data_IF_060161495150
#
_entry.id   IF_060161495150
#
_cell.length_a   1.000
_cell.length_b   1.000
_cell.length_c   1.000
_cell.angle_alpha   90.00
_cell.angle_beta   90.00
_cell.angle_gamma   90.00
#
_symmetry.space_group_name_H-M   'P 1'
#
loop_
_entity.id
_entity.type
_entity.pdbx_description
1 polymer ?
#
# COMPACT_ATOMS: atom_id res chain seq x y z
N UNK A 1 8.46 -23.73 79.52
CA UNK A 1 9.72 -24.41 78.39
C UNK A 1 9.85 -22.51 78.02
N UNK A 2 10.56 -21.92 78.09
CA UNK A 2 10.92 -20.93 77.85
C UNK A 2 12.02 -21.28 76.99
N UNK A 3 11.69 -19.87 76.02
CA UNK A 3 13.10 -19.28 74.98
C UNK A 3 11.70 -18.49 73.79
N UNK A 4 12.47 -17.88 72.69
CA UNK A 4 13.45 -16.77 73.18
C UNK A 4 13.18 -15.22 72.71
N UNK A 5 13.29 -14.46 73.14
CA UNK A 5 13.31 -12.63 72.54
C UNK A 5 14.02 -12.63 71.36
N UNK A 6 13.91 -12.11 70.48
CA UNK A 6 14.78 -11.59 68.88
C UNK A 6 14.65 -10.29 69.04
N UNK A 7 15.85 -9.70 69.14
CA UNK A 7 16.55 -9.02 69.12
C UNK A 7 16.09 -7.42 67.69
N UNK A 8 15.27 -6.59 68.17
CA UNK A 8 15.26 -5.64 66.97
C UNK A 8 16.62 -4.73 66.72
N UNK A 9 16.98 -5.28 65.38
CA UNK A 9 17.95 -4.58 64.63
C UNK A 9 17.51 -3.92 63.62
N UNK A 10 17.69 -2.27 63.50
CA UNK A 10 17.12 -1.07 62.65
C UNK A 10 17.75 -1.50 61.65
N UNK A 11 17.51 -1.74 60.50
CA UNK A 11 18.05 -1.76 59.38
C UNK A 11 17.90 -0.39 58.53
N UNK A 12 19.11 -0.10 57.89
CA UNK A 12 19.81 1.22 57.38
C UNK A 12 18.85 1.42 56.19
N UNK A 13 18.03 2.24 56.36
CA UNK A 13 17.45 3.05 55.35
C UNK A 13 17.79 3.82 53.81
N UNK A 14 17.79 2.98 52.82
CA UNK A 14 18.49 3.52 51.62
C UNK A 14 17.80 4.26 51.32
N UNK A 15 18.52 5.18 51.08
CA UNK A 15 18.35 6.98 50.63
C UNK A 15 18.07 6.37 48.66
N UNK A 16 17.24 6.67 48.48
CA UNK A 16 16.74 6.60 46.92
C UNK A 16 17.90 7.80 45.94
N UNK A 17 18.14 7.49 44.77
CA UNK A 17 19.36 7.88 44.34
C UNK A 17 18.49 9.10 43.66
N UNK A 18 19.61 10.36 43.88
CA UNK A 18 19.07 12.00 43.21
C UNK A 18 18.57 11.94 41.75
N UNK A 19 18.14 12.11 41.24
CA UNK A 19 16.98 12.51 40.30
C UNK A 19 18.02 13.51 39.20
N UNK A 20 19.01 12.81 38.11
CA UNK A 20 19.44 13.47 37.05
C UNK A 20 18.96 14.71 36.58
N UNK A 21 18.15 16.04 36.48
CA UNK A 21 18.19 16.81 35.42
C UNK A 21 18.08 16.08 34.07
N UNK A 22 16.89 15.79 33.38
CA UNK A 22 16.62 15.21 31.79
C UNK A 22 17.18 16.49 31.51
N UNK A 23 17.92 16.49 29.72
CA UNK A 23 18.51 17.70 29.34
C UNK A 23 17.47 18.12 28.52
N UNK A 24 16.94 19.06 28.55
CA UNK A 24 15.66 20.02 28.19
C UNK A 24 15.75 19.47 26.50
N UNK A 25 14.27 19.41 25.97
CA UNK A 25 14.60 19.43 24.95
C UNK A 25 15.11 20.27 23.75
N UNK A 26 15.91 20.19 23.37
CA UNK A 26 16.70 21.18 21.77
C UNK A 26 15.04 21.84 21.67
N UNK A 27 15.18 23.24 21.08
CA UNK A 27 14.64 23.61 20.61
C UNK A 27 14.45 23.03 19.30
N UNK A 28 12.84 22.76 18.56
CA UNK A 28 13.07 22.51 17.06
C UNK A 28 13.32 23.91 16.76
N UNK A 29 13.92 23.37 15.71
CA UNK A 29 14.05 24.69 14.39
C UNK A 29 13.42 25.22 13.93
N UNK A 30 12.47 26.92 14.02
CA UNK A 30 11.94 27.38 13.99
C UNK A 30 11.75 27.40 12.20
N UNK A 31 11.07 26.24 11.81
CA UNK A 31 11.07 26.45 10.27
C UNK A 31 9.88 27.48 10.05
N UNK A 32 9.97 27.94 8.95
CA UNK A 32 9.13 29.01 8.75
C UNK A 32 7.72 28.07 8.30
N UNK A 33 6.55 28.73 8.78
CA UNK A 33 4.83 28.00 8.94
C UNK A 33 5.19 28.01 6.94
N UNK A 34 5.55 28.44 6.16
CA UNK A 34 5.24 27.79 4.84
C UNK A 34 6.09 27.15 4.09
N UNK A 35 7.08 27.36 4.82
CA UNK A 35 8.26 25.56 4.11
C UNK A 35 7.04 24.68 5.24
N UNK A 36 7.14 24.51 5.97
CA UNK A 36 6.13 23.42 6.67
C UNK A 36 5.04 23.02 5.91
N UNK A 37 4.23 23.74 5.94
CA UNK A 37 3.07 23.39 4.59
C UNK A 37 3.35 22.86 3.36
N UNK A 38 4.48 23.53 2.53
CA UNK A 38 4.72 22.87 1.41
C UNK A 38 5.51 21.48 1.57
N UNK A 39 6.05 21.42 2.73
CA UNK A 39 6.69 19.86 2.81
C UNK A 39 5.87 19.02 2.80
N UNK A 40 4.35 19.07 3.81
CA UNK A 40 3.09 18.26 4.25
C UNK A 40 2.70 18.27 3.03
N UNK A 41 2.29 18.98 1.77
CA UNK A 41 1.80 18.83 0.34
C UNK A 41 2.40 18.13 -0.60
N UNK A 42 3.91 18.29 -0.42
CA UNK A 42 4.73 16.87 -1.04
C UNK A 42 4.70 15.95 -0.69
N UNK A 43 4.99 15.71 0.87
CA UNK A 43 4.67 14.39 1.50
C UNK A 43 2.87 13.45 0.96
N UNK A 44 1.92 14.55 0.87
CA UNK A 44 1.07 14.17 0.84
C UNK A 44 0.50 13.55 -1.10
N UNK A 45 1.54 14.25 -2.02
CA UNK A 45 1.64 13.92 -3.03
C UNK A 45 2.33 12.88 -3.67
N UNK A 46 3.59 12.58 -2.72
CA UNK A 46 4.40 11.59 -2.60
C UNK A 46 3.73 10.40 -2.13
N UNK A 47 2.78 10.41 -1.55
CA UNK A 47 1.59 9.32 -0.69
C UNK A 47 0.84 8.98 -1.66
N UNK A 48 0.04 10.10 -2.18
CA UNK A 48 -1.03 9.75 -3.41
C UNK A 48 -0.32 8.69 -4.38
N UNK A 49 0.90 9.28 -4.80
CA UNK A 49 2.05 8.39 -6.12
C UNK A 49 1.37 6.66 -5.31
N UNK A 50 2.54 7.02 -4.55
CA UNK A 50 2.99 5.71 -4.25
C UNK A 50 1.60 4.66 -3.90
N UNK A 51 -0.21 5.13 -3.42
CA UNK A 51 -1.09 4.42 -2.96
C UNK A 51 -1.35 3.74 -4.64
N UNK A 52 -1.27 4.83 -5.62
CA UNK A 52 -1.74 4.46 -6.96
C UNK A 52 -1.38 3.48 -7.49
N UNK A 53 0.56 3.77 -7.32
CA UNK A 53 1.44 2.82 -7.72
C UNK A 53 1.06 0.96 -7.29
N UNK A 54 0.18 1.19 -5.56
CA UNK A 54 0.60 -0.14 -4.89
C UNK A 54 -0.48 -0.78 -5.93
N UNK A 55 -2.18 0.18 -5.84
CA UNK A 55 -3.28 -0.74 -6.33
C UNK A 55 -2.77 -0.98 -7.79
N UNK A 56 -1.78 -0.12 -8.70
CA UNK A 56 -1.33 -0.95 -9.78
C UNK A 56 -0.99 -2.27 -9.79
N UNK A 57 0.19 -1.91 -8.77
CA UNK A 57 1.04 -3.40 -8.90
C UNK A 57 -0.54 -4.58 -8.36
N UNK A 58 -1.36 -4.41 -7.52
CA UNK A 58 -2.37 -5.10 -7.30
C UNK A 58 -3.17 -5.54 -8.48
N UNK A 59 -3.35 -4.40 -9.38
CA UNK A 59 -4.27 -5.19 -10.69
C UNK A 59 -3.41 -5.74 -11.34
N UNK A 60 -2.01 -5.77 -11.14
CA UNK A 60 -0.84 -6.72 -12.09
C UNK A 60 -1.10 -8.00 -11.92
N UNK A 61 -0.95 -8.18 -10.15
CA UNK A 61 -1.27 -9.73 -9.70
C UNK A 61 -2.11 -10.25 -10.14
N UNK A 62 -3.51 -9.56 -9.91
CA UNK A 62 -4.71 -10.00 -10.36
C UNK A 62 -5.25 -10.58 -11.72
N UNK A 63 -4.51 -9.81 -12.71
CA UNK A 63 -4.14 -9.78 -13.94
C UNK A 63 -3.71 -11.64 -14.28
N UNK A 64 -2.28 -11.53 -13.24
CA UNK A 64 -1.91 -12.89 -13.37
C UNK A 64 -2.87 -14.31 -12.89
N UNK A 65 -3.66 -13.81 -11.97
CA UNK A 65 -4.53 -14.82 -11.05
C UNK A 65 -5.78 -15.45 -12.46
N UNK A 66 -6.28 -14.22 -13.29
CA UNK A 66 -7.11 -14.31 -14.50
C UNK A 66 -5.78 -15.01 -15.55
N UNK A 67 -5.02 -14.86 -15.64
CA UNK A 67 -4.04 -15.74 -16.83
C UNK A 67 -3.95 -17.43 -16.52
N UNK A 68 -3.76 -17.59 -15.42
CA UNK A 68 -4.03 -18.64 -14.53
C UNK A 68 -5.36 -19.38 -14.97
N UNK A 69 -6.28 -18.89 -14.13
CA UNK A 69 -7.54 -19.34 -14.57
C UNK A 69 -7.49 -19.38 -16.43
N UNK A 70 -7.49 -18.97 -16.64
CA UNK A 70 -8.07 -19.02 -18.70
C UNK A 70 -7.27 -20.46 -18.78
N UNK A 71 -5.39 -20.44 -18.40
CA UNK A 71 -4.86 -21.57 -18.79
C UNK A 71 -5.82 -22.69 -18.37
N UNK A 72 -6.12 -22.88 -17.13
CA UNK A 72 -7.04 -23.96 -16.75
C UNK A 72 -8.25 -23.72 -17.52
N UNK A 73 -8.96 -23.11 -17.73
CA UNK A 73 -10.33 -23.14 -18.77
C UNK A 73 -11.46 -22.36 -17.68
N UNK A 74 -10.90 -21.65 -16.93
CA UNK A 74 -11.96 -21.41 -15.66
C UNK A 74 -12.37 -20.46 -16.01
N UNK A 75 -13.39 -19.98 -17.45
CA UNK A 75 -13.89 -18.35 -17.68
C UNK A 75 -14.49 -17.88 -16.48
N UNK A 76 -15.27 -18.64 -15.64
CA UNK A 76 -16.01 -17.96 -14.33
C UNK A 76 -15.34 -17.71 -13.14
N UNK A 77 -13.96 -17.65 -12.99
CA UNK A 77 -12.81 -17.15 -12.50
C UNK A 77 -11.78 -16.25 -13.36
N UNK A 78 -12.25 -16.44 -14.19
CA UNK A 78 -11.38 -15.54 -15.40
C UNK A 78 -12.18 -14.12 -15.00
N UNK A 79 -13.75 -14.28 -15.25
CA UNK A 79 -14.08 -12.85 -15.04
C UNK A 79 -14.41 -12.57 -13.40
N UNK A 80 -14.45 -13.27 -12.65
CA UNK A 80 -14.17 -12.89 -11.45
C UNK A 80 -13.15 -12.14 -10.79
N UNK A 81 -11.68 -12.25 -11.71
CA UNK A 81 -10.37 -11.99 -11.85
C UNK A 81 -10.25 -10.43 -12.04
N UNK A 82 -10.89 -10.70 -13.02
CA UNK A 82 -10.53 -9.48 -14.48
C UNK A 82 -11.68 -7.86 -13.29
N UNK A 83 -13.03 -8.37 -12.92
CA UNK A 83 -13.62 -7.68 -12.06
C UNK A 83 -12.36 -7.06 -10.69
N UNK A 84 -11.86 -8.17 -10.28
CA UNK A 84 -11.20 -7.26 -9.14
C UNK A 84 -9.97 -6.64 -9.93
N UNK A 85 -9.39 -6.77 -10.91
CA UNK A 85 -8.73 -5.47 -11.39
C UNK A 85 -9.25 -4.28 -11.64
N UNK A 86 -10.17 -4.47 -12.49
CA UNK A 86 -11.11 -3.61 -12.20
C UNK A 86 -11.38 -2.67 -10.79
N UNK A 87 -11.64 -2.93 -9.77
CA UNK A 87 -11.77 -2.45 -8.41
C UNK A 87 -10.06 -1.83 -7.99
N UNK A 88 -9.11 -2.65 -8.55
CA UNK A 88 -7.78 -2.16 -8.14
C UNK A 88 -7.44 -0.94 -8.83
N UNK A 89 -7.69 -0.79 -10.44
CA UNK A 89 -7.78 0.13 -11.58
C UNK A 89 -8.39 1.74 -10.72
N UNK A 90 -10.14 1.38 -10.55
CA UNK A 90 -10.85 2.28 -9.90
C UNK A 90 -9.87 3.28 -8.52
N UNK A 91 -9.18 2.33 -7.91
CA UNK A 91 -8.54 2.75 -6.25
C UNK A 91 -7.53 3.05 -6.94
N UNK A 92 -6.30 3.19 -8.05
CA UNK A 92 -5.47 3.53 -8.40
C UNK A 92 -5.61 4.89 -9.11
N UNK A 93 -6.83 5.29 -10.21
CA UNK A 93 -7.71 6.02 -10.47
C UNK A 93 -7.30 7.37 -9.65
N UNK A 94 -8.53 6.82 -8.56
CA UNK A 94 -8.59 7.63 -7.57
C UNK A 94 -7.68 8.45 -6.93
N UNK A 95 -6.22 7.61 -6.85
CA UNK A 95 -4.88 8.47 -5.84
C UNK A 95 -4.00 8.84 -7.50
N UNK A 96 -4.39 8.49 -8.38
CA UNK A 96 -3.39 9.13 -9.38
C UNK A 96 -3.48 10.35 -9.62
N UNK A 97 -1.91 11.06 -10.16
CA UNK A 97 -2.13 12.32 -10.80
C UNK A 97 -2.83 12.76 -12.09
N UNK A 98 -3.17 13.68 -12.47
CA UNK A 98 -3.96 14.16 -13.81
C UNK A 98 -3.01 13.31 -14.99
N UNK A 99 -1.76 13.57 -15.42
CA UNK A 99 -1.17 12.71 -15.91
C UNK A 99 -1.33 11.30 -16.19
N UNK A 100 -1.40 10.90 -15.64
CA UNK A 100 -1.26 9.35 -15.09
C UNK A 100 -2.74 8.80 -15.32
N UNK A 101 -3.98 9.62 -15.14
CA UNK A 101 -5.31 8.83 -15.95
C UNK A 101 -5.98 8.93 -16.82
N UNK A 102 -5.13 8.91 -17.94
CA UNK A 102 -5.20 8.60 -19.04
C UNK A 102 -5.07 7.00 -19.45
N UNK A 103 -3.65 6.62 -19.40
CA UNK A 103 -3.42 5.13 -19.63
C UNK A 103 -4.58 4.43 -18.45
N UNK A 104 -4.96 5.23 -17.39
CA UNK A 104 -5.33 3.99 -16.48
C UNK A 104 -6.71 3.62 -17.00
N UNK A 105 -7.85 4.84 -17.63
CA UNK A 105 -8.63 4.58 -18.33
C UNK A 105 -8.77 3.70 -19.83
N UNK A 106 -7.38 4.14 -20.49
CA UNK A 106 -7.34 2.98 -21.38
C UNK A 106 -6.34 1.27 -21.27
N UNK A 107 -6.31 1.10 -19.74
CA UNK A 107 -6.09 -0.38 -19.35
C UNK A 107 -8.19 -0.39 -19.18
N UNK A 108 -8.66 0.26 -18.81
CA UNK A 108 -9.96 -0.36 -18.44
C UNK A 108 -11.00 -0.44 -19.50
N UNK A 109 -10.56 0.12 -20.52
CA UNK A 109 -11.31 0.10 -21.93
C UNK A 109 -11.15 -1.14 -22.03
N UNK A 110 -9.47 -1.32 -22.36
CA UNK A 110 -8.75 -2.77 -22.70
C UNK A 110 -9.34 -4.01 -22.35
N UNK A 111 -9.38 -3.60 -20.67
CA UNK A 111 -9.77 -4.44 -20.31
C UNK A 111 -11.57 -4.94 -20.25
N UNK A 112 -11.92 -3.98 -21.19
CA UNK A 112 -13.40 -4.22 -21.02
C UNK A 112 -14.06 -4.72 -22.57
N UNK A 113 -13.12 -4.76 -23.45
CA UNK A 113 -13.15 -5.41 -24.36
C UNK A 113 -12.62 -6.60 -23.89
N UNK A 114 -11.10 -7.41 -23.52
CA UNK A 114 -11.13 -8.44 -23.44
C UNK A 114 -11.71 -9.25 -22.89
N UNK A 115 -13.12 -8.79 -21.83
CA UNK A 115 -13.66 -9.65 -21.04
C UNK A 115 -14.78 -9.83 -21.87
N UNK A 116 -15.27 -8.72 -22.54
CA UNK A 116 -16.38 -9.11 -23.40
C UNK A 116 -16.44 -10.01 -24.42
N UNK A 117 -14.73 -9.95 -24.97
CA UNK A 117 -14.64 -11.23 -26.18
C UNK A 117 -14.42 -12.35 -25.67
N UNK A 118 -14.14 -12.59 -24.16
CA UNK A 118 -14.12 -13.92 -23.35
C UNK A 118 -14.90 -14.71 -23.74
N UNK A 119 -15.96 -14.58 -23.54
CA UNK A 119 -17.44 -15.24 -23.63
C UNK A 119 -17.96 -15.54 -25.20
N UNK A 120 -17.09 -15.05 -26.61
CA UNK A 120 -17.72 -14.85 -27.73
C UNK A 120 -16.70 -15.89 -28.51
N UNK A 121 -15.19 -15.42 -27.82
CA UNK A 121 -13.98 -15.39 -29.10
C UNK A 121 -12.47 -15.49 -27.89
N UNK A 122 -12.63 -16.25 -26.97
CA UNK A 122 -11.44 -16.40 -26.37
C UNK A 122 -10.44 -16.83 -26.68
N UNK A 123 -9.99 -16.68 -28.00
CA UNK A 123 -8.81 -17.06 -28.42
C UNK A 123 -7.96 -15.72 -28.51
N UNK A 124 -6.52 -15.24 -28.22
CA UNK A 124 -6.27 -14.78 -28.23
C UNK A 124 -5.89 -13.75 -26.93
N UNK A 125 -7.03 -13.98 -26.10
CA UNK A 125 -7.56 -13.51 -24.78
C UNK A 125 -6.52 -13.20 -24.01
N UNK A 126 -5.58 -14.79 -23.96
CA UNK A 126 -4.17 -14.67 -23.02
C UNK A 126 -2.83 -13.62 -23.60
N UNK A 127 -3.00 -13.44 -24.43
CA UNK A 127 -2.29 -12.79 -25.41
C UNK A 127 -1.95 -11.02 -24.63
N UNK A 128 -3.55 -10.75 -24.88
CA UNK A 128 -4.02 -9.51 -24.72
C UNK A 128 -3.41 -9.45 -23.38
N UNK A 129 -4.01 -10.30 -22.55
CA UNK A 129 -4.14 -9.95 -20.97
C UNK A 129 -2.42 -9.52 -20.53
N UNK A 130 -1.56 -10.78 -21.22
CA UNK A 130 0.20 -10.60 -20.97
C UNK A 130 0.33 -9.09 -21.30
N UNK A 131 -0.02 -8.56 -22.36
CA UNK A 131 0.14 -7.21 -23.31
C UNK A 131 -0.42 -6.59 -22.24
N UNK A 132 -1.66 -6.27 -21.71
CA UNK A 132 -1.81 -5.38 -20.98
C UNK A 132 -1.24 -5.63 -19.60
N UNK A 133 -0.60 -6.51 -18.94
CA UNK A 133 0.07 -6.35 -17.97
C UNK A 133 1.34 -5.98 -18.15
N UNK A 134 2.08 -5.84 -18.83
CA UNK A 134 3.44 -5.59 -19.14
C UNK A 134 3.23 -3.94 -19.24
N UNK A 135 2.22 -3.38 -20.07
CA UNK A 135 2.00 -1.90 -20.02
C UNK A 135 1.63 -1.25 -18.80
N UNK A 136 1.05 -1.82 -17.74
CA UNK A 136 0.31 -1.89 -16.44
C UNK A 136 2.07 -1.58 -15.80
N UNK A 137 3.10 -2.87 -16.11
CA UNK A 137 4.06 -2.64 -15.31
C UNK A 137 5.30 -1.22 -15.60
N UNK A 138 4.99 -0.94 -16.61
CA UNK A 138 5.85 0.12 -17.04
C UNK A 138 5.15 1.64 -17.08
N UNK A 139 3.97 1.74 -16.53
CA UNK A 139 3.28 2.72 -15.78
C UNK A 139 3.68 3.30 -14.30
N UNK A 140 4.09 1.87 -13.50
CA UNK A 140 4.75 2.07 -12.81
C UNK A 140 6.39 2.44 -12.46
N UNK A 141 6.48 1.70 -13.29
CA UNK A 141 8.29 2.38 -13.66
C UNK A 141 8.65 3.45 -13.89
N UNK A 142 7.64 4.76 -14.57
CA UNK A 142 7.64 5.57 -15.02
C UNK A 142 7.77 7.34 -14.27
#
# INVERSE_FOLDING_TARGET
MPTPVALNTPLPAATPPALTPAPAPAPLPDLPENLLRLAILDLEDQNRRLRSDLYLLRAVAQLDDALVALQANQLDEVDRSILMVYRSLDQAYAFSAEQDKGPLDTFRLQLSQIRDDLHLRPEGADRRLRQLRALMLSLVEA
#
